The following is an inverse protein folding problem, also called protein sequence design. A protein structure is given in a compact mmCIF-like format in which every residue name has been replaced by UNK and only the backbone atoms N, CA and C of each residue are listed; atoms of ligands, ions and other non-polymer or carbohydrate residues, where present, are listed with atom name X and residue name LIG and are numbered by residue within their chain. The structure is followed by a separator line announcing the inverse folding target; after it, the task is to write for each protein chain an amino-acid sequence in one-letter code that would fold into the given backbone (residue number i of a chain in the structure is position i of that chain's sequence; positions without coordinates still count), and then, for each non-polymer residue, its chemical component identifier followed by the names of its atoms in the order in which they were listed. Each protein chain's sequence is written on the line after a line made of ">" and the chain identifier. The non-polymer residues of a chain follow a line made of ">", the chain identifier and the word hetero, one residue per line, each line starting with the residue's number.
data_IF_829316008416
#
_entry.id   IF_829316008416
#
_cell.length_a   1.000
_cell.length_b   1.000
_cell.length_c   1.000
_cell.angle_alpha   90.00
_cell.angle_beta   90.00
_cell.angle_gamma   90.00
#
_symmetry.space_group_name_H-M   'P 1'
#
loop_
_entity.id
_entity.type
_entity.pdbx_description
1 polymer ?
#
# COMPACT_ATOMS: atom_id res chain seq x y z
N UNK A 1 -2.17 -28.61 -7.92
CA UNK A 1 -1.51 -27.82 -7.64
C UNK A 1 -0.53 -27.91 -6.73
N UNK A 2 0.95 -27.43 -6.98
CA UNK A 2 1.68 -27.79 -6.03
C UNK A 2 2.06 -26.27 -5.19
N UNK A 3 1.90 -26.67 -3.78
CA UNK A 3 1.93 -25.79 -2.58
C UNK A 3 3.32 -25.63 -2.73
N UNK A 4 3.54 -24.58 -2.97
CA UNK A 4 5.59 -23.78 -2.50
C UNK A 4 5.52 -23.10 -1.31
N UNK A 5 6.24 -23.96 -0.47
CA UNK A 5 6.59 -23.43 1.11
C UNK A 5 7.27 -21.86 0.91
N UNK A 6 7.31 -21.05 1.49
CA UNK A 6 7.78 -19.79 1.58
C UNK A 6 8.17 -19.57 2.84
N UNK A 7 9.44 -19.33 3.30
CA UNK A 7 9.60 -19.68 4.94
C UNK A 7 9.15 -18.17 5.59
N UNK A 8 8.29 -17.27 5.15
CA UNK A 8 7.48 -16.23 6.02
C UNK A 8 6.93 -16.51 7.23
N UNK A 9 7.25 -16.05 8.24
CA UNK A 9 6.42 -16.63 9.39
C UNK A 9 5.01 -16.04 9.24
N UNK A 10 3.59 -17.06 9.59
CA UNK A 10 2.76 -16.40 9.88
C UNK A 10 2.27 -15.24 10.72
N UNK A 11 2.12 -14.25 10.66
CA UNK A 11 1.58 -13.09 11.68
C UNK A 11 0.34 -13.17 12.34
N UNK A 12 -0.50 -12.84 13.29
CA UNK A 12 -1.14 -12.29 14.14
C UNK A 12 -1.97 -10.63 13.48
N UNK A 13 -3.50 -11.29 13.53
CA UNK A 13 -4.04 -9.72 13.16
C UNK A 13 -3.62 -8.80 13.77
N UNK A 14 -3.15 -8.65 14.91
CA UNK A 14 -2.21 -7.41 15.62
C UNK A 14 -0.59 -6.98 15.03
N UNK A 15 0.05 -7.85 14.55
CA UNK A 15 1.20 -7.87 14.21
C UNK A 15 0.97 -7.11 12.62
N UNK A 16 0.01 -7.30 12.26
CA UNK A 16 -0.50 -7.23 10.41
C UNK A 16 -0.51 -5.89 10.35
N UNK A 17 -2.17 -5.25 11.81
CA UNK A 17 -2.46 -4.20 12.04
C UNK A 17 -1.05 -2.67 12.36
N UNK A 18 -0.33 -3.31 13.46
CA UNK A 18 1.21 -2.65 13.36
C UNK A 18 1.60 -2.22 12.07
N UNK A 19 1.75 -3.20 10.92
CA UNK A 19 2.60 -2.84 10.14
C UNK A 19 2.05 -2.08 9.35
N UNK A 20 0.46 -2.01 9.08
CA UNK A 20 -0.40 -1.37 8.32
C UNK A 20 -0.18 0.03 9.07
N UNK A 21 -0.46 0.36 10.42
CA UNK A 21 -0.39 1.64 11.29
C UNK A 21 1.15 1.73 10.54
N UNK A 22 2.06 1.29 10.93
CA UNK A 22 3.66 1.83 10.97
C UNK A 22 3.53 2.85 8.98
N UNK A 23 2.87 2.10 8.03
CA UNK A 23 2.86 2.20 6.58
C UNK A 23 2.07 3.82 6.59
N UNK A 24 1.05 3.81 7.51
CA UNK A 24 -0.12 4.79 7.36
C UNK A 24 1.04 6.13 8.27
N UNK A 25 1.52 5.99 9.33
CA UNK A 25 2.65 6.96 9.61
C UNK A 25 3.77 7.46 8.55
N UNK A 26 4.86 6.28 7.52
CA UNK A 26 5.35 7.11 6.74
C UNK A 26 4.78 7.62 5.34
N UNK A 27 3.33 6.84 5.14
CA UNK A 27 2.74 8.10 4.70
C UNK A 27 2.76 9.38 4.83
N UNK A 28 2.09 9.65 6.31
CA UNK A 28 1.70 10.78 6.67
C UNK A 28 3.09 11.63 6.64
N UNK A 29 3.84 11.40 7.26
CA UNK A 29 5.45 11.53 6.95
C UNK A 29 5.70 12.37 5.87
N UNK A 30 5.38 11.32 4.62
CA UNK A 30 5.75 12.30 3.09
C UNK A 30 4.97 13.05 3.22
N UNK A 31 4.00 13.15 3.38
CA UNK A 31 3.31 14.41 2.70
C UNK A 31 3.55 15.58 3.75
N UNK A 32 3.84 14.92 4.83
CA UNK A 32 4.43 16.66 5.54
C UNK A 32 5.93 16.83 5.14
N UNK A 33 6.20 16.24 4.84
CA UNK A 33 7.55 16.42 3.89
C UNK A 33 7.73 17.42 2.57
N UNK A 34 6.49 16.83 1.96
CA UNK A 34 6.11 17.32 0.84
C UNK A 34 5.53 18.94 0.78
N UNK A 35 5.42 19.38 1.98
CA UNK A 35 3.89 20.43 2.39
C UNK A 35 5.27 21.01 2.87
N UNK A 36 6.23 20.91 3.85
CA UNK A 36 7.27 21.83 4.03
C UNK A 36 8.17 21.93 2.71
N UNK A 37 8.47 21.56 2.09
CA UNK A 37 9.31 21.36 1.06
C UNK A 37 8.46 22.52 -0.21
N UNK A 38 7.15 22.49 -0.32
CA UNK A 38 6.57 23.57 -1.21
C UNK A 38 6.49 24.74 -0.17
N UNK A 39 6.42 25.37 1.09
CA UNK A 39 6.64 25.98 1.60
C UNK A 39 8.13 26.83 1.27
N UNK A 40 9.30 26.00 1.98
CA UNK A 40 10.46 26.44 1.34
C UNK A 40 10.77 26.70 0.02
N UNK A 41 10.11 26.21 -0.68
CA UNK A 41 9.70 26.93 -2.30
C UNK A 41 9.48 28.16 -2.17
N UNK A 42 8.15 28.06 -1.58
CA UNK A 42 7.81 29.55 -1.45
C UNK A 42 8.37 30.88 -1.30
N UNK A 43 8.97 30.18 0.12
CA UNK A 43 10.24 31.35 0.61
C UNK A 43 11.22 31.94 -0.04
N UNK A 44 11.72 30.76 -0.77
CA UNK A 44 12.78 31.13 -1.01
C UNK A 44 12.60 31.61 -2.49
N UNK A 45 11.52 31.90 -3.30
CA UNK A 45 11.45 32.43 -4.41
C UNK A 45 10.94 34.24 -4.18
N UNK A 46 10.57 34.20 -2.93
CA UNK A 46 10.05 35.67 -2.03
C UNK A 46 11.56 36.46 -1.63
N UNK A 47 12.14 35.45 -0.96
CA UNK A 47 13.41 35.93 -0.56
C UNK A 47 14.69 36.76 -1.75
N UNK A 48 14.56 36.12 -2.88
CA UNK A 48 15.34 36.07 -3.76
C UNK A 48 14.52 37.09 -5.04
N UNK A 49 13.16 37.14 -4.70
CA UNK A 49 12.10 38.78 -5.49
C UNK A 49 12.69 39.59 -4.34
N UNK A 50 12.74 39.68 -3.20
CA UNK A 50 12.84 40.80 -2.58
C UNK A 50 14.37 41.04 -2.29
N UNK A 51 15.57 40.33 -2.34
CA UNK A 51 16.62 40.95 -2.83
C UNK A 51 16.69 41.47 -3.98
N UNK A 52 16.26 41.10 -4.96
CA UNK A 52 16.51 41.91 -6.51
C UNK A 52 15.83 42.72 -6.24
N UNK A 53 15.00 43.01 -6.21
CA UNK A 53 14.20 44.48 -6.04
C UNK A 53 14.85 45.97 -5.32
N UNK A 54 15.77 45.15 -4.66
CA UNK A 54 16.92 46.11 -3.84
C UNK A 54 18.04 46.05 -4.90
N UNK A 55 18.37 45.70 -5.86
CA UNK A 55 19.31 46.05 -6.36
C UNK A 55 19.70 46.82 -7.23
N UNK A 56 20.61 48.02 -6.86
CA UNK A 56 20.60 49.33 -7.74
C UNK A 56 22.04 49.15 -9.09
N UNK A 57 21.98 49.47 -10.48
CA UNK A 57 22.71 49.23 -10.73
C UNK A 57 22.86 48.06 -12.41
N UNK A 58 21.74 47.65 -12.35
CA UNK A 58 21.23 46.79 -13.06
C UNK A 58 20.28 47.29 -14.00
N UNK A 59 20.13 46.77 -15.51
CA UNK A 59 19.06 46.94 -16.10
C UNK A 59 18.07 46.45 -15.57
N UNK A 60 16.41 46.72 -15.70
CA UNK A 60 15.35 45.60 -15.27
C UNK A 60 15.34 43.88 -15.83
N UNK A 61 16.09 44.28 -16.90
CA UNK A 61 15.89 42.85 -17.94
C UNK A 61 17.14 41.79 -17.47
N UNK A 62 18.04 42.46 -17.01
CA UNK A 62 19.44 41.51 -16.28
C UNK A 62 18.90 41.42 -14.63
N UNK A 63 17.76 42.49 -14.16
CA UNK A 63 17.32 41.85 -12.79
C UNK A 63 16.72 40.73 -12.90
N UNK A 64 16.18 40.76 -13.76
CA UNK A 64 15.10 39.76 -14.18
C UNK A 64 15.62 38.44 -14.48
N UNK A 65 16.21 38.43 -15.24
CA UNK A 65 17.31 37.18 -16.02
C UNK A 65 18.15 36.69 -14.53
N UNK A 66 18.73 37.08 -13.94
CA UNK A 66 19.52 36.91 -12.46
C UNK A 66 18.73 36.10 -11.74
N UNK A 67 17.75 37.07 -11.37
CA UNK A 67 16.77 36.40 -10.75
C UNK A 67 16.52 35.28 -10.63
N UNK A 68 15.86 35.20 -11.93
CA UNK A 68 15.40 33.57 -12.91
C UNK A 68 16.19 32.56 -12.13
N UNK A 69 17.44 33.13 -12.55
CA UNK A 69 19.10 31.98 -12.90
C UNK A 69 18.94 31.47 -11.20
N UNK A 70 19.28 32.50 -10.38
CA UNK A 70 19.12 32.12 -8.88
C UNK A 70 18.26 31.74 -8.13
N UNK A 71 16.70 32.14 -8.69
CA UNK A 71 15.34 30.94 -8.16
C UNK A 71 15.71 29.44 -8.56
N UNK A 72 16.12 29.26 -10.13
CA UNK A 72 16.48 28.18 -10.69
C UNK A 72 17.35 27.24 -9.94
N UNK A 73 18.50 27.92 -9.85
CA UNK A 73 19.33 27.27 -8.63
C UNK A 73 19.01 26.90 -7.30
N UNK A 74 19.02 27.75 -6.76
CA UNK A 74 18.43 27.61 -5.21
C UNK A 74 16.86 26.46 -5.13
N UNK A 75 16.09 26.41 -5.91
CA UNK A 75 14.90 25.58 -6.35
C UNK A 75 15.60 24.03 -6.73
N UNK A 76 16.88 24.17 -7.21
CA UNK A 76 17.32 22.97 -7.57
C UNK A 76 18.21 22.11 -6.69
N UNK A 77 18.47 23.35 -5.70
CA UNK A 77 19.05 22.54 -4.63
C UNK A 77 18.46 22.08 -3.62
N UNK A 78 16.87 23.00 -2.84
CA UNK A 78 16.15 22.09 -2.33
C UNK A 78 15.46 20.69 -2.32
N UNK A 79 15.66 20.91 -3.73
CA UNK A 79 14.75 19.68 -4.79
C UNK A 79 15.80 18.60 -4.82
N UNK A 80 17.01 18.47 -4.45
CA UNK A 80 18.32 17.42 -4.65
C UNK A 80 18.03 16.96 -3.16
N UNK A 81 18.31 18.03 -2.11
CA UNK A 81 17.85 17.51 -0.61
C UNK A 81 17.02 16.84 -0.44
N UNK A 82 15.89 17.35 -1.04
CA UNK A 82 14.61 16.55 -0.66
C UNK A 82 14.21 15.06 -1.00
N UNK A 83 15.30 15.04 -2.37
CA UNK A 83 15.08 13.51 -3.17
C UNK A 83 15.31 12.52 -2.70
N UNK A 84 16.42 13.20 -1.67
CA UNK A 84 17.51 11.73 -1.06
C UNK A 84 16.70 11.43 0.35
N UNK A 85 15.93 12.91 1.38
CA UNK A 85 14.80 12.54 1.59
C UNK A 85 13.46 11.73 1.79
N UNK A 86 12.93 12.13 0.35
CA UNK A 86 12.13 11.28 0.36
C UNK A 86 12.23 9.37 -0.61
N UNK A 87 13.53 9.30 -0.83
CA UNK A 87 13.96 8.18 -1.39
C UNK A 87 14.04 7.33 -0.09
N UNK A 88 15.12 7.95 1.19
CA UNK A 88 14.70 7.24 2.22
C UNK A 88 13.60 6.63 2.77
N UNK A 89 12.39 7.61 2.95
CA UNK A 89 11.13 7.42 2.95
C UNK A 89 10.23 6.35 2.47
N UNK A 90 10.67 6.46 0.93
CA UNK A 90 9.90 5.29 0.30
C UNK A 90 10.60 3.88 0.53
N UNK A 91 11.85 3.85 0.60
CA UNK A 91 12.48 2.66 1.14
C UNK A 91 12.31 2.13 2.65
N UNK A 92 11.95 3.32 3.67
CA UNK A 92 11.67 2.25 4.66
C UNK A 92 9.92 1.95 4.87
N UNK A 93 8.94 2.87 3.73
CA UNK A 93 7.79 2.01 3.52
C UNK A 93 7.93 0.54 2.95
N UNK A 94 9.25 0.41 1.83
CA UNK A 94 8.87 -1.20 1.29
C UNK A 94 8.89 -2.42 2.08
N UNK A 95 9.51 -2.18 3.62
CA UNK A 95 10.04 -3.26 4.04
C UNK A 95 8.64 -3.54 5.01
N UNK A 96 7.83 -3.09 5.67
CA UNK A 96 6.55 -3.36 6.23
C UNK A 96 5.78 -3.66 4.99
N UNK A 97 5.58 -2.85 3.94
CA UNK A 97 4.66 -3.50 2.56
C UNK A 97 5.04 -4.87 2.28
N UNK A 98 6.41 -5.14 1.98
CA UNK A 98 6.64 -6.53 1.52
C UNK A 98 6.07 -7.58 2.53
N UNK A 99 6.31 -7.38 3.83
CA UNK A 99 5.71 -8.09 4.97
C UNK A 99 4.01 -8.42 4.92
N UNK A 100 3.65 -7.16 4.83
CA UNK A 100 1.94 -7.34 4.32
C UNK A 100 1.65 -8.18 3.43
N UNK A 101 2.49 -8.20 2.26
CA UNK A 101 2.06 -8.66 1.09
C UNK A 101 2.24 -10.56 1.17
N UNK A 102 3.67 -11.06 1.47
CA UNK A 102 3.98 -12.04 2.22
C UNK A 102 3.01 -12.92 3.07
N UNK A 103 2.08 -11.80 3.59
CA UNK A 103 0.63 -12.43 4.46
C UNK A 103 -0.41 -13.39 3.27
N UNK A 104 -0.76 -12.19 2.20
CA UNK A 104 -1.50 -12.87 1.56
C UNK A 104 -1.58 -14.31 1.02
N UNK A 105 -0.46 -15.59 1.06
CA UNK A 105 -0.94 -16.76 0.82
C UNK A 105 -1.61 -17.58 2.11
N UNK A 106 -1.57 -16.61 3.55
CA UNK A 106 -2.14 -17.26 4.13
C UNK A 106 -3.45 -17.26 4.88
N UNK A 107 -3.93 -15.70 4.00
CA UNK A 107 -4.93 -15.09 4.07
C UNK A 107 -5.69 -14.94 2.80
N UNK A 108 -5.65 -16.32 1.61
CA UNK A 108 -5.71 -16.07 0.53
C UNK A 108 -7.73 -16.15 0.04
N UNK A 109 -7.80 -17.24 0.98
CA UNK A 109 -9.36 -18.00 1.01
C UNK A 109 -10.02 -18.14 2.38
N UNK A 110 -11.11 -17.69 2.88
CA UNK A 110 -11.90 -17.74 3.75
C UNK A 110 -12.16 -19.25 4.61
N UNK A 111 -11.80 -19.81 3.97
CA UNK A 111 -11.72 -21.49 3.77
C UNK A 111 -10.81 -21.70 4.60
N UNK A 112 -9.68 -21.89 4.36
CA UNK A 112 -8.15 -21.77 4.54
C UNK A 112 -7.86 -20.91 5.84
N UNK A 113 -8.55 -19.91 6.42
CA UNK A 113 -8.34 -19.22 7.67
C UNK A 113 -9.41 -19.89 8.65
N UNK A 114 -10.86 -20.45 8.11
CA UNK A 114 -11.50 -21.28 8.81
C UNK A 114 -10.73 -22.59 9.53
N UNK A 115 -10.05 -23.48 8.43
CA UNK A 115 -9.51 -24.54 8.44
C UNK A 115 -8.57 -24.58 9.92
N UNK A 116 -8.16 -23.46 9.58
CA UNK A 116 -6.43 -23.13 10.52
C UNK A 116 -7.41 -22.69 11.82
N UNK A 117 -8.61 -21.82 12.22
CA UNK A 117 -8.97 -21.11 13.10
C UNK A 117 -8.95 -22.26 14.38
N UNK A 118 -9.77 -23.46 14.12
CA UNK A 118 -10.06 -24.29 15.21
C UNK A 118 -9.13 -25.33 15.14
N UNK A 119 -8.19 -25.45 14.47
CA UNK A 119 -6.47 -25.98 14.78
C UNK A 119 -6.89 -26.40 16.40
N UNK A 120 -6.37 -27.83 16.89
CA UNK A 120 -6.07 -28.16 18.23
C UNK A 120 -6.86 -27.65 19.18
N UNK A 121 -7.99 -27.78 18.45
CA UNK A 121 -9.93 -27.03 19.70
C UNK A 121 -10.32 -28.77 19.38
N UNK A 122 -10.26 -29.56 20.88
CA UNK A 122 -11.01 -30.37 21.26
C UNK A 122 -12.16 -30.46 20.51
N UNK A 123 -13.00 -29.68 20.50
CA UNK A 123 -14.83 -29.76 20.14
C UNK A 123 -14.53 -29.68 18.66
N UNK A 124 -13.19 -29.12 17.41
CA UNK A 124 -13.59 -29.68 16.57
C UNK A 124 -13.45 -31.68 16.73
N UNK A 125 -12.60 -31.97 16.50
CA UNK A 125 -12.23 -33.59 17.00
C UNK A 125 -13.37 -34.31 17.63
N UNK A 126 -13.92 -33.64 18.77
CA UNK A 126 -15.55 -34.22 18.83
C UNK A 126 -16.74 -34.03 17.80
N UNK A 127 -16.47 -32.61 16.69
CA UNK A 127 -18.14 -32.73 16.16
C UNK A 127 -17.23 -33.83 14.96
N UNK A 128 -16.29 -33.45 14.28
CA UNK A 128 -15.80 -34.77 12.99
C UNK A 128 -15.81 -36.01 13.61
N UNK A 129 -16.21 -36.29 14.45
CA UNK A 129 -16.41 -38.26 15.34
C UNK A 129 -18.06 -37.96 14.98
N UNK A 130 -18.55 -37.05 15.53
CA UNK A 130 -20.05 -37.13 15.42
C UNK A 130 -20.65 -36.96 14.47
N UNK A 131 -20.18 -36.24 13.33
CA UNK A 131 -20.37 -36.09 12.12
C UNK A 131 -19.92 -36.72 11.19
N UNK A 132 -19.12 -38.05 11.27
CA UNK A 132 -18.50 -39.05 10.26
C UNK A 132 -19.19 -39.89 9.37
N UNK A 133 -20.28 -39.97 10.25
CA UNK A 133 -21.66 -40.91 9.33
C UNK A 133 -22.77 -39.78 8.70
N UNK A 134 -22.96 -38.97 9.11
CA UNK A 134 -23.89 -37.91 8.72
C UNK A 134 -24.26 -37.62 7.23
N UNK A 135 -25.14 -37.26 6.95
CA UNK A 135 -25.50 -37.63 5.06
C UNK A 135 -25.34 -36.04 4.66
N UNK A 136 -25.44 -35.97 2.97
CA UNK A 136 -25.42 -34.49 2.84
C UNK A 136 -26.13 -33.29 3.09
N UNK A 137 -27.49 -33.96 3.44
CA UNK A 137 -28.34 -32.78 3.87
C UNK A 137 -28.29 -32.45 5.23
N UNK A 138 -28.11 -33.66 6.09
CA UNK A 138 -27.68 -33.32 7.93
C UNK A 138 -25.73 -32.57 7.39
N UNK A 139 -25.41 -32.27 6.91
CA UNK A 139 -24.21 -31.68 6.77
C UNK A 139 -24.42 -30.03 6.63
N UNK A 140 -25.37 -29.94 5.31
CA UNK A 140 -26.01 -28.63 5.00
C UNK A 140 -26.95 -27.82 6.18
N UNK A 141 -27.60 -28.89 7.05
CA UNK A 141 -28.05 -28.16 8.20
C UNK A 141 -26.97 -27.86 9.24
N UNK A 142 -26.24 -28.54 9.70
CA UNK A 142 -25.06 -28.25 10.66
C UNK A 142 -24.08 -27.02 10.22
N UNK A 143 -24.19 -27.20 8.39
CA UNK A 143 -23.18 -25.88 8.37
C UNK A 143 -24.14 -24.22 8.09
N UNK A 144 -25.67 -24.52 8.25
CA UNK A 144 -26.39 -23.52 8.63
C UNK A 144 -26.36 -23.24 10.15
N UNK A 145 -26.30 -24.49 11.13
CA UNK A 145 -26.46 -23.54 12.34
C UNK A 145 -24.80 -23.53 12.47
N UNK A 146 -24.04 -23.55 11.87
CA UNK A 146 -22.65 -22.94 12.74
C UNK A 146 -22.50 -22.17 12.16
N UNK A 147 -22.94 -21.64 10.91
CA UNK A 147 -22.95 -20.00 10.34
C UNK A 147 -24.00 -19.47 11.54
N UNK A 148 -25.02 -19.55 11.67
CA UNK A 148 -26.03 -18.83 12.49
C UNK A 148 -25.64 -18.88 14.23
N UNK A 149 -25.21 -19.50 14.49
CA UNK A 149 -24.21 -19.58 15.84
C UNK A 149 -22.82 -18.90 15.92
N UNK A 150 -22.24 -18.64 14.78
CA UNK A 150 -20.76 -18.06 14.70
C UNK A 150 -20.01 -19.72 15.23
N UNK A 151 -20.39 -20.90 15.50
CA UNK A 151 -19.64 -22.28 15.92
C UNK A 151 -18.29 -22.04 14.72
N UNK A 152 -16.95 -22.07 15.22
CA UNK A 152 -15.80 -22.06 14.43
C UNK A 152 -15.19 -23.37 14.50
N UNK A 153 -15.37 -24.28 15.21
CA UNK A 153 -14.93 -25.67 15.81
C UNK A 153 -15.98 -26.60 14.89
N UNK A 154 -17.00 -26.06 15.04
CA UNK A 154 -18.23 -26.93 13.97
C UNK A 154 -18.02 -26.57 12.41
N UNK A 155 -18.14 -25.21 12.44
CA UNK A 155 -17.64 -25.03 11.06
C UNK A 155 -16.40 -25.84 10.06
N UNK A 156 -15.68 -25.72 10.61
CA UNK A 156 -14.36 -26.28 10.21
C UNK A 156 -14.19 -27.96 10.70
N UNK A 157 -15.01 -28.81 10.83
CA UNK A 157 -15.47 -29.80 11.22
C UNK A 157 -16.48 -29.98 9.58
N UNK A 158 -17.30 -29.46 9.56
CA UNK A 158 -18.49 -29.54 8.81
C UNK A 158 -17.52 -29.18 7.58
N UNK A 159 -16.75 -28.32 6.89
CA UNK A 159 -15.69 -27.96 5.77
C UNK A 159 -14.85 -29.15 5.82
N UNK A 160 -14.25 -29.52 6.79
CA UNK A 160 -13.04 -30.70 6.42
C UNK A 160 -13.95 -32.14 5.90
N UNK A 161 -15.44 -32.42 6.22
CA UNK A 161 -16.28 -33.74 6.06
C UNK A 161 -16.58 -32.54 4.33
N UNK A 162 -17.10 -31.95 4.05
CA UNK A 162 -17.41 -31.39 2.64
C UNK A 162 -16.10 -31.75 1.84
N UNK A 163 -15.09 -30.95 1.86
CA UNK A 163 -13.87 -31.30 1.23
C UNK A 163 -13.60 -33.04 0.81
N UNK A 164 -14.14 -34.20 1.46
CA UNK A 164 -13.86 -35.23 1.59
C UNK A 164 -14.78 -35.60 0.12
N UNK A 165 -15.78 -35.08 0.49
CA UNK A 165 -16.83 -35.40 -0.76
C UNK A 165 -16.80 -35.26 -2.30
N UNK A 166 -16.70 -35.78 -3.46
CA UNK A 166 -17.25 -35.15 -4.84
C UNK A 166 -17.95 -34.09 -4.92
N UNK A 167 -17.42 -32.37 -5.28
CA UNK A 167 -18.24 -31.45 -5.69
C UNK A 167 -19.76 -31.92 -6.12
N UNK A 168 -20.58 -32.78 -6.80
CA UNK A 168 -21.69 -32.86 -7.24
C UNK A 168 -22.38 -33.00 -6.03
N UNK A 169 -22.52 -33.50 -4.92
CA UNK A 169 -22.97 -33.90 -3.87
C UNK A 169 -22.96 -33.10 -2.25
N UNK A 170 -21.86 -32.22 -2.55
CA UNK A 170 -22.06 -30.94 -1.79
C UNK A 170 -23.28 -29.82 -1.37
N UNK A 171 -23.48 -30.09 -0.36
CA UNK A 171 -24.57 -29.77 0.45
C UNK A 171 -24.81 -27.54 0.23
N UNK A 172 -23.28 -27.43 0.30
CA UNK A 172 -22.93 -26.25 0.86
C UNK A 172 -21.68 -26.44 0.11
N UNK A 173 -21.05 -25.06 -0.82
CA UNK A 173 -19.86 -24.73 -0.86
C UNK A 173 -18.79 -24.43 0.49
N UNK A 174 -17.69 -25.25 0.19
CA UNK A 174 -16.70 -24.74 1.14
C UNK A 174 -16.27 -23.12 1.64
N UNK A 175 -16.13 -22.03 0.49
CA UNK A 175 -16.07 -21.49 0.18
C UNK A 175 -17.51 -20.41 0.99
N UNK A 176 -18.64 -21.19 0.45
CA UNK A 176 -19.80 -20.31 0.76
C UNK A 176 -19.96 -20.36 2.54
N UNK A 177 -20.00 -21.45 2.91
CA UNK A 177 -19.94 -21.73 4.72
C UNK A 177 -18.87 -20.43 4.72
N UNK A 178 -17.39 -20.79 4.81
CA UNK A 178 -16.86 -19.64 5.35
C UNK A 178 -16.94 -18.59 5.33
N UNK A 179 -17.30 -18.15 3.99
CA UNK A 179 -18.10 -16.42 3.79
C UNK A 179 -19.13 -16.39 4.87
N UNK A 180 -19.97 -17.51 4.80
CA UNK A 180 -20.80 -17.02 6.11
C UNK A 180 -20.58 -16.97 7.63
N UNK A 181 -19.36 -17.73 7.83
CA UNK A 181 -19.45 -17.26 9.16
C UNK A 181 -18.80 -16.15 9.45
N UNK A 182 -18.64 -15.09 8.72
CA UNK A 182 -17.46 -13.94 8.34
C UNK A 182 -16.48 -13.60 9.91
N UNK A 183 -15.17 -14.25 9.11
CA UNK A 183 -14.40 -14.69 10.58
C UNK A 183 -13.72 -12.83 10.41
N UNK A 184 -13.52 -12.43 11.63
CA UNK A 184 -12.91 -11.16 11.72
C UNK A 184 -11.71 -11.18 11.27
N UNK A 185 -10.86 -12.40 11.65
CA UNK A 185 -9.33 -12.20 11.13
C UNK A 185 -9.26 -12.44 9.59
N UNK A 186 -10.12 -12.76 9.27
CA UNK A 186 -9.69 -12.97 7.48
C UNK A 186 -10.68 -11.21 7.02
N UNK A 187 -11.71 -10.91 7.50
CA UNK A 187 -11.94 -9.53 7.16
C UNK A 187 -11.55 -8.65 7.56
N UNK A 188 -10.28 -8.18 8.62
CA UNK A 188 -9.31 -7.44 9.10
C UNK A 188 -8.20 -7.51 8.34
N UNK A 189 -7.92 -8.90 8.14
CA UNK A 189 -6.06 -8.64 7.85
C UNK A 189 -6.51 -8.29 6.11
N UNK A 190 -7.40 -8.81 5.33
CA UNK A 190 -7.65 -8.15 4.40
C UNK A 190 -8.21 -6.76 3.99
N UNK A 191 -8.96 -6.29 5.12
CA UNK A 191 -8.14 -4.27 5.09
C UNK A 191 -6.87 -4.28 5.32
N UNK A 192 -6.42 -4.64 6.14
CA UNK A 192 -4.59 -3.73 6.62
C UNK A 192 -4.13 -4.65 5.05
N UNK A 193 -4.30 -5.10 4.13
CA UNK A 193 -3.69 -5.50 2.97
C UNK A 193 -3.84 -4.70 2.04
N UNK A 194 -5.23 -3.98 1.83
CA UNK A 194 -5.48 -3.54 0.98
C UNK A 194 -4.81 -1.99 1.40
N UNK A 195 -5.08 -1.72 3.11
CA UNK A 195 -4.52 -0.22 3.10
C UNK A 195 -3.33 -0.03 2.77
N UNK A 196 -2.30 -0.74 3.04
CA UNK A 196 -1.24 -1.09 3.12
C UNK A 196 -0.97 -0.58 1.62
N UNK A 197 -1.40 -1.29 0.35
CA UNK A 197 -1.35 -1.25 -0.67
C UNK A 197 -1.75 0.30 -0.77
N UNK A 198 -2.60 0.81 -0.69
CA UNK A 198 -3.43 2.06 -1.47
C UNK A 198 -2.05 2.98 -0.43
N UNK A 199 -1.30 2.97 0.56
CA UNK A 199 -0.43 3.74 1.29
C UNK A 199 1.11 3.50 0.83
N UNK A 200 1.07 2.28 -0.13
CA UNK A 200 2.27 2.70 -0.66
C UNK A 200 2.06 2.97 -2.19
N UNK A 201 1.20 2.95 -2.66
CA UNK A 201 0.69 3.59 -4.16
C UNK A 201 1.05 5.43 -3.87
N UNK A 202 0.22 5.88 -2.62
CA UNK A 202 0.23 6.84 -2.45
C UNK A 202 1.43 7.44 -2.10
N UNK A 203 2.26 6.94 -1.67
CA UNK A 203 3.58 7.37 -1.13
C UNK A 203 4.71 7.53 -2.57
N UNK A 204 3.83 6.25 -3.65
CA UNK A 204 4.55 6.24 -5.23
C UNK A 204 4.48 7.36 -6.15
N UNK A 205 3.10 7.84 -5.73
CA UNK A 205 2.32 8.81 -6.44
C UNK A 205 3.25 10.10 -6.34
N UNK A 206 3.04 10.24 -4.72
CA UNK A 206 3.74 11.61 -4.03
C UNK A 206 4.98 11.82 -4.20
N UNK A 207 5.85 10.88 -4.37
CA UNK A 207 7.20 11.08 -4.74
C UNK A 207 8.03 11.22 -5.91
N UNK A 208 7.14 10.74 -7.04
CA UNK A 208 7.11 10.34 -8.17
C UNK A 208 6.37 12.21 -8.71
N UNK A 209 5.14 12.29 -8.47
CA UNK A 209 4.70 14.00 -8.70
C UNK A 209 6.01 14.77 -8.16
N UNK A 210 6.50 15.38 -7.23
CA UNK A 210 7.15 15.94 -6.77
C UNK A 210 8.80 15.57 -7.16
N UNK A 211 9.28 14.51 -8.14
CA UNK A 211 10.37 14.40 -9.19
C UNK A 211 10.23 14.86 -10.34
N UNK A 212 8.51 14.67 -11.18
CA UNK A 212 8.38 15.69 -12.01
C UNK A 212 8.01 16.88 -12.19
N UNK A 213 7.70 17.29 -11.28
CA UNK A 213 7.62 18.82 -10.67
C UNK A 213 9.53 19.65 -10.42
N UNK A 214 10.65 18.41 -10.60
CA UNK A 214 11.39 18.91 -10.90
C UNK A 214 12.02 19.04 -12.07
N UNK A 215 11.73 18.07 -12.98
CA UNK A 215 12.12 17.94 -14.76
C UNK A 215 11.49 18.46 -15.75
N UNK A 216 10.39 19.07 -15.64
CA UNK A 216 9.75 19.44 -16.14
C UNK A 216 10.04 21.41 -16.37
N UNK A 217 10.78 21.70 -14.95
CA UNK A 217 11.70 23.09 -15.15
C UNK A 217 12.92 23.51 -14.99
N UNK A 218 13.70 22.38 -15.47
CA UNK A 218 15.08 22.01 -15.61
C UNK A 218 15.39 22.01 -17.04
N UNK A 219 14.56 22.32 -18.27
CA UNK A 219 14.77 22.73 -19.12
C UNK A 219 15.27 24.39 -19.55
N UNK A 220 16.37 25.01 -19.78
CA UNK A 220 16.25 25.83 -20.39
C UNK A 220 15.56 26.01 -21.76
N UNK A 221 14.68 26.51 -22.20
CA UNK A 221 14.34 27.15 -23.50
C UNK A 221 15.61 27.37 -23.78
N UNK A 222 15.64 26.70 -25.80
CA UNK A 222 16.70 26.99 -26.39
C UNK A 222 16.49 28.13 -27.07
N UNK A 223 17.14 29.69 -26.35
CA UNK A 223 17.46 30.70 -26.75
C UNK A 223 17.76 30.30 -28.79
N UNK A 224 17.10 31.29 -29.23
CA UNK A 224 17.06 30.43 -30.69
C UNK A 224 18.60 31.58 -31.31
N UNK A 225 19.87 30.75 -31.16
CA UNK A 225 20.76 31.28 -31.68
C UNK A 225 20.68 30.97 -33.22
N UNK A 226 19.59 31.61 -33.94
CA UNK A 226 20.43 31.81 -34.98
C UNK A 226 20.98 33.25 -35.68
N UNK A 227 22.14 32.55 -35.63
CA UNK A 227 23.26 34.06 -36.31
C UNK A 227 22.57 33.80 -37.94
N UNK A 228 22.60 35.27 -38.47
CA UNK A 228 22.40 35.32 -39.75
C UNK A 228 22.99 37.01 -39.41
N UNK A 229 24.61 36.73 -40.06
CA UNK A 229 25.78 37.61 -40.63
C UNK A 229 25.40 37.67 -41.64
N UNK A 230 25.58 38.47 -42.40
CA UNK A 230 25.57 39.91 -43.49
C UNK A 230 25.55 38.55 -44.80
N UNK A 231 24.93 38.93 -45.52
CA UNK A 231 25.46 39.43 -47.49
C UNK A 231 24.97 40.66 -47.45
N UNK A 232 25.06 41.66 -47.38
CA UNK A 232 25.10 43.20 -48.76
C UNK A 232 26.24 42.97 -49.34
N UNK A 233 26.50 43.87 -50.21
CA UNK A 233 25.51 44.57 -51.08
C UNK A 233 24.81 44.10 -52.27
#
# INVERSE_FOLDING_TARGET
>A
MKITLTDTPLLNTQQIGELASSLDAIHTRVLKAIERLNKDVAAKKTEIASRWKHSSGFSGADVARFAQTETLAAIGQIKDNSRAELDGLLKQAGAPHAQLVAQRPFYDSPAKVLSRAALGDPKRTEYLQQLQHAGPAELGHMAQVAAGTKNVALASAVLSLLDKMPSKDRPVGPAELAVAMKLEDYEKVREYIKLGDARLQGILVAVRTCSRAARIRSTPSPSRCVSRRSTMP
#
